data_IF_679619338514
#
_entry.id   IF_679619338514
#
_cell.length_a   1.000
_cell.length_b   1.000
_cell.length_c   1.000
_cell.angle_alpha   90.00
_cell.angle_beta   90.00
_cell.angle_gamma   90.00
#
_symmetry.space_group_name_H-M   'P 1'
#
loop_
_entity.id
_entity.type
_entity.pdbx_description
1 polymer ?
#
# COMPACT_ATOMS: atom_id res chain seq x y z
N UNK A 1 24.42 -26.21 -10.29
CA UNK A 1 23.85 -25.24 -9.62
C UNK A 1 22.28 -25.62 -9.91
N UNK A 2 21.54 -25.20 -9.15
CA UNK A 2 19.66 -25.73 -9.61
C UNK A 2 19.57 -24.19 -9.93
N UNK A 3 18.89 -24.47 -10.83
CA UNK A 3 18.88 -22.81 -11.75
C UNK A 3 16.93 -22.40 -11.12
N UNK A 4 16.89 -23.02 -10.34
CA UNK A 4 14.97 -23.28 -9.45
C UNK A 4 15.56 -22.26 -8.33
N UNK A 5 14.88 -21.14 -7.64
CA UNK A 5 14.24 -20.87 -6.28
C UNK A 5 13.11 -21.75 -5.96
N UNK A 6 13.38 -22.54 -4.86
CA UNK A 6 12.24 -23.91 -4.18
C UNK A 6 10.96 -22.68 -2.99
N UNK A 7 11.53 -21.73 -3.00
CA UNK A 7 10.79 -21.18 -2.44
C UNK A 7 9.88 -20.09 -2.77
N UNK A 8 9.84 -20.08 -4.45
CA UNK A 8 9.50 -19.78 -5.01
C UNK A 8 8.31 -20.03 -6.44
N UNK A 9 7.60 -19.37 -7.02
CA UNK A 9 6.72 -19.69 -7.65
C UNK A 9 6.59 -18.86 -8.68
N UNK A 10 6.22 -19.64 -10.36
CA UNK A 10 5.70 -19.28 -11.52
C UNK A 10 4.19 -18.44 -11.36
N UNK A 11 3.87 -17.77 -12.25
CA UNK A 11 2.14 -17.97 -12.27
C UNK A 11 1.52 -18.56 -12.39
N UNK A 12 1.96 -20.27 -12.54
CA UNK A 12 1.36 -21.02 -12.66
C UNK A 12 1.33 -22.00 -11.69
N UNK A 13 2.23 -21.91 -10.62
CA UNK A 13 1.96 -22.48 -9.41
C UNK A 13 3.61 -23.40 -9.41
N UNK A 14 4.13 -23.21 -10.79
CA UNK A 14 5.39 -24.18 -10.79
C UNK A 14 6.87 -23.65 -9.58
N UNK A 15 7.32 -24.29 -9.30
CA UNK A 15 8.67 -23.56 -9.19
C UNK A 15 9.52 -22.45 -9.43
N UNK A 16 9.76 -21.55 -9.14
CA UNK A 16 10.56 -20.37 -10.37
C UNK A 16 11.45 -20.75 -11.33
N UNK A 17 12.15 -20.73 -11.91
CA UNK A 17 13.15 -20.53 -12.85
C UNK A 17 13.83 -19.10 -12.52
N UNK A 18 14.82 -18.96 -12.09
CA UNK A 18 15.62 -18.38 -12.19
C UNK A 18 16.01 -17.06 -13.36
N UNK A 19 16.67 -17.82 -14.41
CA UNK A 19 16.78 -17.01 -15.98
C UNK A 19 15.42 -16.26 -16.46
N UNK A 20 14.72 -17.02 -16.03
CA UNK A 20 13.15 -16.56 -16.77
C UNK A 20 12.10 -15.53 -15.64
N UNK A 21 12.13 -15.75 -14.53
CA UNK A 21 11.00 -15.54 -13.44
C UNK A 21 11.82 -14.34 -12.98
N UNK A 22 11.30 -13.21 -12.42
CA UNK A 22 11.72 -12.18 -11.06
C UNK A 22 12.90 -11.21 -11.53
N UNK A 23 13.78 -10.93 -11.43
CA UNK A 23 14.98 -9.91 -11.80
C UNK A 23 14.40 -8.49 -12.31
N UNK A 24 14.96 -7.63 -12.74
CA UNK A 24 14.96 -6.39 -12.96
C UNK A 24 13.77 -5.59 -13.69
N UNK A 25 13.95 -6.58 -14.64
CA UNK A 25 12.85 -6.43 -15.60
C UNK A 25 11.43 -6.18 -14.80
N UNK A 26 11.00 -7.05 -13.62
CA UNK A 26 9.46 -7.33 -12.97
C UNK A 26 9.83 -6.20 -11.93
N UNK A 27 11.47 -5.86 -11.29
CA UNK A 27 11.47 -4.78 -10.27
C UNK A 27 11.49 -3.57 -11.15
N UNK A 28 11.62 -3.36 -12.41
CA UNK A 28 11.59 -1.84 -13.09
C UNK A 28 9.72 -1.68 -12.76
N UNK A 29 8.75 -2.64 -13.18
CA UNK A 29 7.57 -2.33 -12.98
C UNK A 29 7.33 -1.97 -11.71
N UNK A 30 7.53 -2.56 -10.82
CA UNK A 30 7.47 -2.16 -9.26
C UNK A 30 7.80 -1.04 -8.62
N UNK A 31 8.82 -0.38 -9.69
CA UNK A 31 9.77 0.86 -9.21
C UNK A 31 8.89 1.82 -9.74
N UNK A 32 8.03 1.37 -11.18
CA UNK A 32 7.25 2.30 -11.73
C UNK A 32 5.86 2.80 -10.89
N UNK A 33 5.45 1.80 -10.08
CA UNK A 33 4.07 1.84 -9.35
C UNK A 33 4.79 2.36 -8.14
N UNK A 34 5.68 2.45 -7.75
CA UNK A 34 6.23 3.73 -6.27
C UNK A 34 6.70 4.98 -6.85
N UNK A 35 6.67 5.45 -8.07
CA UNK A 35 7.20 6.59 -8.11
C UNK A 35 5.36 7.29 -8.68
N UNK A 36 5.05 6.59 -9.26
CA UNK A 36 3.27 7.09 -9.73
C UNK A 36 3.23 7.37 -8.40
N UNK A 37 2.73 6.58 -7.62
CA UNK A 37 1.96 6.35 -6.36
C UNK A 37 3.01 7.51 -5.25
N UNK A 38 4.09 7.71 -5.35
CA UNK A 38 4.64 8.91 -4.65
C UNK A 38 4.53 10.19 -5.05
N UNK A 39 4.53 10.21 -6.53
CA UNK A 39 3.98 11.44 -7.57
C UNK A 39 2.68 11.99 -6.68
N UNK A 40 1.69 11.01 -7.46
CA UNK A 40 -0.02 11.88 -7.00
C UNK A 40 0.18 11.65 -5.96
N UNK A 41 0.64 11.11 -4.55
CA UNK A 41 0.50 11.14 -3.07
C UNK A 41 0.81 12.37 -2.33
N UNK A 42 2.25 13.00 -2.94
CA UNK A 42 2.76 14.28 -2.66
C UNK A 42 1.86 15.27 -3.12
N UNK A 43 1.25 15.01 -4.38
CA UNK A 43 0.80 16.53 -5.09
C UNK A 43 -0.23 16.54 -4.88
N UNK A 44 -1.34 15.84 -4.44
CA UNK A 44 -2.49 15.29 -3.46
C UNK A 44 -2.39 16.36 -1.89
N UNK A 45 -1.34 15.93 -1.21
CA UNK A 45 -0.94 16.00 0.26
C UNK A 45 -0.91 17.46 0.48
N UNK A 46 0.45 18.21 -0.54
CA UNK A 46 0.72 19.32 -0.29
C UNK A 46 -0.39 20.44 -1.18
N UNK A 47 -0.97 19.98 -1.84
CA UNK A 47 -2.34 21.00 -2.49
C UNK A 47 -3.57 20.79 -2.09
N UNK A 48 -4.22 20.11 -1.35
CA UNK A 48 -5.32 19.84 -1.24
C UNK A 48 -5.79 20.58 -0.03
N UNK A 49 -5.30 20.74 1.22
CA UNK A 49 -5.07 21.48 2.31
C UNK A 49 -5.60 23.47 1.71
N UNK A 50 -4.23 23.45 0.67
CA UNK A 50 -4.55 24.92 0.52
C UNK A 50 -5.97 25.08 -0.70
N UNK A 51 -5.89 23.94 -1.49
CA UNK A 51 -7.36 23.95 -1.96
C UNK A 51 -8.62 24.34 -1.32
N UNK A 52 -8.85 23.47 -0.10
CA UNK A 52 -9.88 23.41 0.55
C UNK A 52 -9.65 25.02 1.83
N UNK A 53 -8.49 25.61 1.91
CA UNK A 53 -8.55 26.84 2.68
C UNK A 53 -8.87 27.73 1.53
N UNK A 54 -7.77 28.04 0.36
CA UNK A 54 -8.01 29.06 -0.01
C UNK A 54 -8.75 29.75 -1.08
N UNK A 55 -9.34 28.20 -1.83
CA UNK A 55 -10.55 28.05 -2.84
C UNK A 55 -11.84 27.63 -2.29
N UNK A 56 -12.37 27.12 -1.38
CA UNK A 56 -13.65 26.38 -0.64
C UNK A 56 -13.88 27.43 0.28
N UNK A 57 -13.10 28.27 0.66
CA UNK A 57 -13.12 28.68 1.84
C UNK A 57 -13.62 28.01 3.69
N UNK A 58 -13.06 26.27 3.28
CA UNK A 58 -13.52 26.02 4.81
C UNK A 58 -12.66 26.20 5.72
N UNK A 59 -13.09 26.02 6.62
CA UNK A 59 -12.05 26.17 8.15
C UNK A 59 -11.46 25.52 8.44
N UNK A 60 -10.04 26.45 8.63
CA UNK A 60 -8.65 25.10 8.89
C UNK A 60 -8.76 24.59 9.79
N UNK A 61 -9.47 24.56 10.72
CA UNK A 61 -9.59 23.60 11.88
C UNK A 61 -10.52 21.94 11.16
N UNK A 62 -11.48 22.34 10.16
CA UNK A 62 -11.78 20.92 9.70
C UNK A 62 -11.14 20.83 8.60
N UNK A 63 -10.19 21.19 8.40
CA UNK A 63 -9.15 21.08 7.07
C UNK A 63 -8.11 20.14 8.12
N UNK A 64 -7.46 20.68 9.13
CA UNK A 64 -6.54 19.78 9.98
C UNK A 64 -7.36 18.64 10.28
N UNK A 65 -8.77 18.90 10.87
CA UNK A 65 -8.91 17.31 11.23
C UNK A 65 -9.12 16.25 10.31
N UNK A 66 -9.41 17.11 9.24
CA UNK A 66 -9.70 15.95 7.33
C UNK A 66 -8.22 15.39 7.57
N UNK A 67 -7.30 16.34 7.57
CA UNK A 67 -5.54 15.80 7.43
C UNK A 67 -5.32 14.77 8.05
N UNK A 68 -5.98 15.00 9.28
CA UNK A 68 -5.43 13.77 10.13
C UNK A 68 -6.21 12.12 9.71
N UNK A 69 -7.23 12.21 9.51
CA UNK A 69 -8.26 11.54 9.16
C UNK A 69 -7.24 10.49 8.25
N UNK A 70 -7.33 11.29 6.82
CA UNK A 70 -6.51 11.26 5.84
C UNK A 70 -5.12 10.16 6.20
N UNK A 71 -4.33 10.86 7.38
CA UNK A 71 -3.32 10.07 7.68
C UNK A 71 -3.62 8.56 8.54
N UNK A 72 -4.27 8.78 9.20
CA UNK A 72 -4.92 7.74 10.12
C UNK A 72 -5.71 6.44 8.81
N UNK A 73 -6.13 6.66 8.04
CA UNK A 73 -6.78 5.62 7.06
C UNK A 73 -5.96 5.09 6.16
N UNK A 74 -4.71 6.19 5.82
CA UNK A 74 -3.24 5.38 5.13
C UNK A 74 -2.94 4.53 5.68
N UNK A 75 -2.73 4.61 7.38
CA UNK A 75 -2.03 3.76 8.20
C UNK A 75 -2.97 2.56 8.22
N UNK A 76 -4.53 2.81 8.51
CA UNK A 76 -5.73 1.84 8.43
C UNK A 76 -5.41 0.59 7.38
N UNK A 77 -5.25 1.39 5.97
CA UNK A 77 -5.12 0.82 5.22
C UNK A 77 -4.35 -0.41 5.17
N UNK A 78 -2.94 0.08 5.29
CA UNK A 78 -1.66 -0.69 5.22
C UNK A 78 -1.68 -2.07 6.24
N UNK A 79 -2.04 -2.14 7.92
CA UNK A 79 -3.10 -2.89 8.32
C UNK A 79 -3.84 -3.87 7.83
N UNK A 80 -5.09 -3.40 7.19
CA UNK A 80 -5.92 -4.28 6.11
C UNK A 80 -5.51 -5.32 5.09
N UNK A 81 -4.37 -4.79 4.42
CA UNK A 81 -4.53 -5.46 3.27
C UNK A 81 -3.94 -6.64 3.79
N UNK A 82 -3.40 -7.28 4.62
CA UNK A 82 -3.55 -8.70 5.03
C UNK A 82 -4.71 -9.64 5.06
N UNK A 83 -5.97 -8.88 5.49
CA UNK A 83 -7.50 -9.20 5.83
C UNK A 83 -7.88 -8.94 4.53
N UNK A 84 -7.48 -8.27 3.34
CA UNK A 84 -8.06 -8.32 1.91
C UNK A 84 -7.48 -9.19 1.34
N UNK A 85 -6.19 -9.57 1.60
CA UNK A 85 -6.19 -11.41 0.82
C UNK A 85 -6.52 -12.68 1.33
N UNK A 86 -6.92 -12.28 2.83
CA UNK A 86 -7.38 -13.49 3.15
C UNK A 86 -9.32 -13.54 2.83
N UNK A 87 -9.51 -12.51 2.91
CA UNK A 87 -11.25 -12.37 2.91
C UNK A 87 -11.46 -12.65 1.22
N UNK A 88 -10.90 -11.80 0.58
CA UNK A 88 -11.18 -11.56 -0.54
C UNK A 88 -10.86 -13.06 -1.88
N UNK A 89 -9.33 -13.32 -1.45
CA UNK A 89 -8.58 -14.19 -2.72
C UNK A 89 -8.41 -15.54 -1.73
N UNK A 90 -7.77 -15.55 -0.49
CA UNK A 90 -7.77 -16.94 -0.54
C UNK A 90 -8.99 -18.55 -0.46
N UNK A 91 -10.17 -17.89 -0.65
CA UNK A 91 -11.35 -18.93 -1.44
C UNK A 91 -11.24 -19.06 -2.88
N UNK A 92 -10.20 -18.36 -3.89
CA UNK A 92 -10.32 -18.71 -5.57
C UNK A 92 -8.49 -18.78 -5.73
N UNK A 93 -7.40 -17.98 -5.01
CA UNK A 93 -6.69 -18.17 -5.40
C UNK A 93 -5.28 -19.01 -4.19
N UNK A 94 -4.40 -20.02 -4.62
CA UNK A 94 -3.52 -20.08 -3.97
C UNK A 94 -2.35 -18.88 -3.00
N UNK A 95 -1.96 -19.29 -1.97
CA UNK A 95 -1.51 -18.12 -0.78
C UNK A 95 -0.24 -17.40 -1.39
N UNK A 96 0.45 -17.78 -2.42
CA UNK A 96 2.03 -17.54 -3.17
C UNK A 96 1.32 -15.89 -3.81
N UNK A 97 -0.41 -16.43 -4.85
CA UNK A 97 -0.52 -15.22 -5.50
C UNK A 97 -1.54 -14.19 -4.80
N UNK A 98 -1.57 -14.01 -3.47
CA UNK A 98 -2.34 -13.66 -3.32
C UNK A 98 -2.03 -12.37 -2.84
N UNK A 99 -0.52 -11.94 -2.36
CA UNK A 99 0.01 -10.58 -2.22
C UNK A 99 -0.10 -10.21 -3.17
N UNK A 100 0.66 -10.45 -4.88
CA UNK A 100 0.28 -9.49 -5.45
C UNK A 100 -0.96 -8.65 -6.01
N UNK A 101 -1.96 -10.34 -5.88
CA UNK A 101 -3.04 -9.69 -6.46
C UNK A 101 -4.19 -8.87 -5.03
N UNK A 102 -3.45 -8.77 -4.13
CA UNK A 102 -3.58 -8.22 -3.10
C UNK A 102 -3.12 -6.42 -3.67
N UNK A 103 -1.98 -6.52 -4.07
CA UNK A 103 -1.41 -5.18 -4.30
C UNK A 103 -2.33 -4.69 -6.02
N UNK A 104 -2.62 -5.40 -6.65
CA UNK A 104 -3.35 -4.99 -7.66
C UNK A 104 -4.23 -4.12 -7.40
N UNK A 105 -5.29 -5.00 -6.22
CA UNK A 105 -6.30 -4.22 -6.29
C UNK A 105 -6.22 -2.45 -5.60
N UNK A 106 -5.43 -2.43 -4.27
CA UNK A 106 -5.09 -1.42 -4.04
C UNK A 106 -4.24 -0.36 -5.07
N UNK A 107 -3.69 -1.15 -6.13
CA UNK A 107 -3.59 -0.07 -7.62
C UNK A 107 -4.88 0.48 -7.88
N UNK A 108 -5.89 -0.50 -8.22
CA UNK A 108 -6.81 -0.16 -8.92
C UNK A 108 -7.67 0.99 -8.07
N UNK A 109 -7.38 0.61 -6.49
CA UNK A 109 -8.46 1.82 -5.68
C UNK A 109 -7.79 3.06 -5.88
N UNK A 110 -6.36 3.44 -5.83
CA UNK A 110 -5.76 4.45 -5.95
C UNK A 110 -6.07 5.39 -7.43
N UNK A 111 -5.85 4.23 -8.22
CA UNK A 111 -6.52 4.95 -9.53
C UNK A 111 -7.76 5.45 -9.64
N UNK A 112 -8.67 4.32 -9.52
CA UNK A 112 -10.09 4.81 -8.99
C UNK A 112 -10.15 5.92 -8.52
N UNK A 113 -9.60 6.09 -7.39
CA UNK A 113 -9.94 7.61 -6.34
C UNK A 113 -9.25 9.17 -7.03
N UNK A 114 -8.16 8.55 -7.85
CA UNK A 114 -7.26 9.45 -8.60
C UNK A 114 -8.07 9.86 -9.97
N UNK A 115 -8.79 9.38 -10.37
CA UNK A 115 -9.28 9.28 -11.39
C UNK A 115 -10.79 10.13 -11.61
N UNK A 116 -11.50 10.09 -10.30
CA UNK A 116 -12.64 10.36 -9.76
C UNK A 116 -12.20 11.97 -8.80
N UNK A 117 -10.89 12.00 -8.65
CA UNK A 117 -10.90 13.51 -8.18
C UNK A 117 -10.32 14.09 -8.98
N UNK A 118 -9.51 13.59 -10.37
CA UNK A 118 -9.45 15.03 -11.76
C UNK A 118 -10.83 15.18 -11.85
N UNK A 119 -11.66 13.66 -12.69
CA UNK A 119 -13.42 14.47 -12.99
C UNK A 119 -14.12 15.15 -11.74
N UNK A 120 -13.79 15.24 -10.60
CA UNK A 120 -14.79 16.18 -9.86
C UNK A 120 -13.88 17.36 -9.81
N UNK A 121 -12.63 17.74 -10.76
CA UNK A 121 -12.27 19.33 -10.65
C UNK A 121 -12.28 19.42 -12.20
N UNK A 122 -12.33 18.50 -12.97
CA UNK A 122 -12.78 19.11 -14.73
C UNK A 122 -14.05 19.52 -14.74
N UNK A 123 -15.03 18.90 -14.16
CA UNK A 123 -16.37 18.59 -14.58
C UNK A 123 -16.73 19.87 -13.56
N UNK A 124 -17.29 20.91 -14.64
CA UNK A 124 -18.24 22.07 -14.55
C UNK A 124 -19.32 22.22 -12.77
N UNK A 125 -20.19 21.24 -13.47
CA UNK A 125 -21.10 20.76 -12.36
C UNK A 125 -20.60 19.83 -11.30
N UNK A 126 -19.33 18.92 -11.09
CA UNK A 126 -18.96 18.44 -9.82
C UNK A 126 -17.68 19.38 -9.35
N UNK A 127 -17.00 20.14 -9.97
CA UNK A 127 -16.38 21.06 -9.11
C UNK A 127 -17.14 21.94 -8.33
N UNK A 128 -16.13 21.91 -7.12
CA UNK A 128 -16.90 23.20 -5.71
C UNK A 128 -16.82 24.69 -6.84
N UNK A 129 -17.35 25.66 -6.69
CA UNK A 129 -17.46 26.73 -6.94
C UNK A 129 -16.85 27.58 -6.24
N UNK A 130 -15.52 27.85 -7.11
CA UNK A 130 -14.95 29.26 -6.42
C UNK A 130 -15.74 30.16 -5.16
N UNK A 131 -14.79 30.19 -4.33
CA UNK A 131 -15.48 31.43 -3.01
C UNK A 131 -14.64 32.77 -3.55
N UNK A 132 -15.04 33.96 -3.92
CA UNK A 132 -14.42 35.00 -4.09
C UNK A 132 -14.81 35.98 -3.31
N UNK A 133 -14.65 35.69 -2.32
CA UNK A 133 -14.48 37.22 -0.31
C UNK A 133 -14.82 38.40 -1.24
N UNK A 134 -13.98 38.64 -2.77
CA UNK A 134 -14.07 40.25 -3.09
C UNK A 134 -15.44 40.57 -3.94
N UNK A 135 -15.75 39.37 -4.42
CA UNK A 135 -16.73 39.50 -5.83
C UNK A 135 -17.92 39.16 -4.98
N UNK A 136 -18.48 38.69 -3.90
CA UNK A 136 -19.68 38.31 -3.35
C UNK A 136 -19.51 38.25 -1.37
N UNK A 137 -20.94 38.88 -1.34
CA UNK A 137 -20.83 38.50 0.42
C UNK A 137 -21.33 37.59 0.81
N UNK A 138 -21.89 36.25 -0.11
CA UNK A 138 -22.21 35.32 -0.02
C UNK A 138 -21.57 34.18 -0.29
N UNK A 139 -20.93 33.22 0.35
CA UNK A 139 -20.06 32.11 -0.37
C UNK A 139 -21.13 30.79 -0.75
N UNK A 140 -21.35 30.32 -1.93
CA UNK A 140 -22.12 29.39 -2.23
C UNK A 140 -21.68 28.13 -1.63
N UNK A 141 -22.45 27.47 -0.93
CA UNK A 141 -21.93 26.26 0.09
C UNK A 141 -21.65 25.28 -0.95
N UNK A 142 -20.70 24.34 -1.31
CA UNK A 142 -21.08 23.20 -1.64
C UNK A 142 -21.86 22.45 -1.48
N UNK A 143 -22.40 21.93 -2.71
CA UNK A 143 -23.54 20.81 -2.86
C UNK A 143 -23.03 19.72 -1.84
N UNK A 144 -24.05 19.00 -1.60
CA UNK A 144 -23.88 18.22 -0.79
C UNK A 144 -23.02 16.63 -1.37
N UNK A 145 -24.00 16.52 -2.73
CA UNK A 145 -23.33 15.64 -3.69
C UNK A 145 -21.66 16.22 -4.22
N UNK A 146 -21.34 16.92 -4.38
CA UNK A 146 -19.56 17.41 -4.41
C UNK A 146 -19.11 17.32 -3.79
N UNK A 147 -19.69 17.32 -2.42
CA UNK A 147 -18.70 17.20 -1.14
C UNK A 147 -18.82 15.82 -1.09
N UNK A 148 -19.76 14.82 -1.14
CA UNK A 148 -19.38 13.68 -1.06
C UNK A 148 -18.68 12.95 -1.93
N UNK A 149 -18.55 13.29 -3.64
CA UNK A 149 -17.50 12.76 -4.71
C UNK A 149 -16.55 12.75 -4.20
N UNK A 150 -15.91 14.33 -3.85
CA UNK A 150 -14.46 14.74 -4.01
C UNK A 150 -13.82 13.92 -2.68
N UNK A 151 -15.08 13.61 -1.57
CA UNK A 151 -14.56 13.04 0.13
C UNK A 151 -14.50 11.42 -0.77
N UNK A 152 -15.36 11.00 -1.42
CA UNK A 152 -14.95 9.85 -1.65
C UNK A 152 -13.62 9.18 -2.75
N UNK A 153 -13.55 10.07 -3.16
CA UNK A 153 -12.00 9.98 -4.26
C UNK A 153 -10.83 10.02 -3.79
N UNK A 154 -10.41 11.24 -2.65
CA UNK A 154 -9.85 11.50 -1.55
C UNK A 154 -9.87 9.94 -0.53
N UNK A 155 -10.48 9.62 -0.06
CA UNK A 155 -10.54 8.28 0.77
C UNK A 155 -10.03 7.07 -0.13
N UNK A 156 -10.61 6.72 -1.21
CA UNK A 156 -10.29 5.51 -2.41
C UNK A 156 -9.14 5.53 -2.64
N UNK A 157 -8.37 6.99 -2.75
CA UNK A 157 -6.87 7.08 -3.40
C UNK A 157 -5.96 6.61 -2.33
N UNK A 158 -6.75 7.14 -0.63
CA UNK A 158 -5.37 7.09 0.45
C UNK A 158 -5.39 5.60 1.39
N UNK A 159 -6.72 4.59 0.67
CA UNK A 159 -7.06 3.46 1.03
C UNK A 159 -6.04 2.77 -0.07
N UNK A 160 -5.95 3.14 -1.86
CA UNK A 160 -5.01 2.37 -1.90
C UNK A 160 -3.49 2.96 -2.61
N UNK A 161 -3.36 4.05 -1.66
CA UNK A 161 -1.79 5.00 -1.68
C UNK A 161 -1.49 3.81 -0.40
N UNK A 162 -2.04 3.41 0.61
CA UNK A 162 -1.79 2.94 2.19
C UNK A 162 -1.78 1.30 1.56
N UNK A 163 -2.06 0.75 0.83
CA UNK A 163 -1.74 -0.67 0.33
C UNK A 163 -0.87 -0.88 -0.78
N UNK A 164 -0.75 -0.44 -1.56
CA UNK A 164 0.49 0.04 -2.07
C UNK A 164 1.61 0.20 -1.83
N UNK A 165 1.37 0.82 -0.61
CA UNK A 165 3.06 1.60 -0.02
C UNK A 165 3.72 0.39 1.10
N UNK A 166 2.52 -0.48 1.61
CA UNK A 166 2.59 -1.57 2.37
C UNK A 166 3.32 -3.02 1.20
N UNK A 167 2.63 -2.83 0.50
CA UNK A 167 3.06 -4.26 -0.63
C UNK A 167 4.14 -3.98 -1.31
N UNK A 168 4.73 -3.10 -2.17
CA UNK A 168 5.59 -2.71 -3.31
C UNK A 168 7.09 -3.29 -2.54
N UNK A 169 7.17 -2.98 -1.31
CA UNK A 169 8.79 -2.97 -0.79
C UNK A 169 8.90 -4.38 -0.93
N UNK A 170 8.06 -5.17 -0.22
CA UNK A 170 7.57 -7.01 -0.54
C UNK A 170 7.71 -7.55 -1.64
N UNK A 171 7.23 -6.83 -2.97
CA UNK A 171 6.84 -7.33 -3.95
C UNK A 171 8.30 -7.22 -4.91
N UNK A 172 8.77 -6.16 -4.40
CA UNK A 172 10.20 -6.01 -5.09
C UNK A 172 11.47 -7.15 -4.64
N UNK A 173 11.19 -7.46 -3.28
CA UNK A 173 12.67 -8.51 -2.49
C UNK A 173 11.94 -10.02 -2.88
N UNK A 174 10.53 -10.01 -3.58
CA UNK A 174 10.05 -11.42 -3.64
C UNK A 174 10.96 -11.44 -5.83
N UNK A 175 11.44 -10.81 -6.00
CA UNK A 175 11.78 -10.88 -7.10
C UNK A 175 13.14 -11.08 -7.40
N UNK A 176 13.73 -11.51 -6.53
CA UNK A 176 15.09 -11.71 -6.08
C UNK A 176 15.12 -13.45 -4.97
N UNK A 177 16.09 -13.97 -5.39
CA UNK A 177 16.63 -14.97 -4.82
C UNK A 177 17.47 -14.99 -3.16
N UNK A 178 17.13 -15.11 -2.00
CA UNK A 178 18.19 -14.57 -1.17
C UNK A 178 19.23 -15.43 -0.71
N UNK A 179 19.22 -16.32 -1.13
CA UNK A 179 20.11 -17.78 -1.01
C UNK A 179 21.25 -17.32 -2.48
N UNK A 180 20.97 -16.85 -3.32
CA UNK A 180 22.23 -16.73 -4.22
C UNK A 180 22.70 -15.77 -3.60
N UNK A 181 24.10 -14.99 -3.88
CA UNK A 181 24.72 -14.75 -3.81
C UNK A 181 24.85 -13.38 -4.75
N UNK A 182 24.68 -13.33 -5.97
CA UNK A 182 24.60 -12.38 -7.00
C UNK A 182 22.82 -11.99 -6.64
N UNK A 183 21.76 -12.46 -6.61
CA UNK A 183 20.45 -12.40 -6.99
C UNK A 183 20.23 -11.45 -5.23
N UNK A 184 21.00 -12.08 -3.93
CA UNK A 184 21.25 -11.09 -2.78
C UNK A 184 21.86 -9.64 -3.09
N UNK A 185 23.02 -9.75 -3.73
CA UNK A 185 23.60 -8.43 -4.07
C UNK A 185 22.31 -7.34 -4.88
N UNK A 186 22.09 -8.22 -5.83
CA UNK A 186 20.89 -6.95 -6.73
C UNK A 186 19.74 -6.89 -5.87
N UNK A 187 19.39 -7.45 -4.87
CA UNK A 187 18.08 -7.41 -3.75
C UNK A 187 18.80 -5.73 -3.51
N UNK A 188 20.02 -5.55 -2.72
CA UNK A 188 20.02 -4.67 -2.11
C UNK A 188 20.38 -3.18 -2.85
N UNK A 189 21.09 -3.47 -3.96
CA UNK A 189 20.75 -2.53 -4.97
C UNK A 189 19.54 -2.18 -5.55
N UNK A 190 18.21 -2.93 -5.52
CA UNK A 190 16.76 -2.40 -5.62
C UNK A 190 16.38 -1.68 -4.63
N UNK A 191 16.63 -1.63 -3.20
CA UNK A 191 16.77 -1.08 -2.07
C UNK A 191 17.22 0.64 -2.36
N UNK A 192 18.30 0.73 -2.49
CA UNK A 192 18.75 2.14 -3.33
C UNK A 192 18.19 2.68 -4.31
N UNK A 193 17.73 2.00 -5.15
CA UNK A 193 16.33 2.83 -6.34
C UNK A 193 15.59 3.02 -6.26
N UNK A 194 15.05 1.89 -5.05
CA UNK A 194 13.59 2.16 -4.52
C UNK A 194 13.55 3.66 -3.86
N UNK A 195 14.59 3.74 -3.01
CA UNK A 195 14.61 5.08 -2.58
C UNK A 195 15.09 5.97 -3.18
N UNK A 196 15.79 6.18 -4.33
CA UNK A 196 15.87 7.29 -5.23
C UNK A 196 14.60 7.53 -5.83
N UNK A 197 14.08 6.59 -6.51
CA UNK A 197 12.61 6.84 -7.57
C UNK A 197 11.62 7.12 -6.42
N UNK A 198 11.67 6.95 -5.07
CA UNK A 198 10.39 7.69 -3.78
C UNK A 198 11.32 8.90 -3.86
N UNK A 199 12.74 9.84 -3.96
CA UNK A 199 12.96 10.78 -3.58
C UNK A 199 12.64 11.23 -4.63
N UNK A 200 12.93 11.04 -5.94
CA UNK A 200 12.99 11.19 -7.23
C UNK A 200 11.68 12.35 -7.45
N UNK A 201 10.35 11.19 -6.93
CA UNK A 201 9.26 11.72 -6.86
C UNK A 201 8.05 12.66 -6.42
N UNK A 202 8.91 12.72 -5.07
CA UNK A 202 8.58 13.44 -4.33
C UNK A 202 9.18 14.88 -4.52
N UNK A 203 10.37 15.09 -5.03
CA UNK A 203 10.44 16.02 -5.57
C UNK A 203 10.06 16.79 -6.94
N UNK A 204 9.60 15.96 -7.60
CA UNK A 204 9.11 16.21 -8.46
C UNK A 204 7.56 16.51 -8.35
N UNK A 205 6.80 16.10 -7.57
CA UNK A 205 5.64 15.94 -7.34
C UNK A 205 5.68 17.59 -6.96
N UNK A 206 6.47 18.11 -5.14
CA UNK A 206 6.38 19.19 -4.61
C UNK A 206 7.05 20.47 -5.52
N UNK A 207 8.15 20.43 -7.27
CA UNK A 207 7.89 21.19 -7.67
C UNK A 207 7.08 21.67 -8.73
N UNK A 208 7.33 20.79 -9.74
CA UNK A 208 6.84 20.49 -10.79
C UNK A 208 5.26 20.20 -10.83
N UNK A 209 4.80 19.34 -10.28
CA UNK A 209 3.44 19.28 -10.08
C UNK A 209 2.77 20.45 -9.49
N UNK A 210 3.39 20.65 -8.11
CA UNK A 210 2.52 21.76 -7.35
C UNK A 210 2.84 23.28 -8.37
N UNK A 211 3.75 23.74 -8.99
CA UNK A 211 3.53 24.34 -10.00
C UNK A 211 2.42 24.22 -11.27
N UNK A 212 2.04 22.70 -12.12
CA UNK A 212 1.31 23.08 -12.89
C UNK A 212 -0.16 22.87 -12.06
N UNK A 213 -0.58 22.65 -10.41
CA UNK A 213 -1.50 23.08 -10.16
C UNK A 213 -1.68 24.46 -9.67
N UNK A 214 -0.98 25.18 -9.65
CA UNK A 214 -1.32 26.35 -8.88
C UNK A 214 -0.97 27.33 -10.12
N UNK A 215 -0.11 27.18 -10.96
CA UNK A 215 0.05 28.55 -12.51
C UNK A 215 -1.03 27.97 -13.96
N UNK A 216 -1.10 26.35 -13.90
CA UNK A 216 -1.81 26.32 -15.52
C UNK A 216 -3.39 25.71 -15.21
N UNK A 217 -3.55 25.06 -13.63
CA UNK A 217 -4.12 24.21 -13.28
C UNK A 217 -4.91 23.31 -12.79
N UNK A 218 -5.43 22.91 -11.64
CA UNK A 218 -5.26 21.67 -10.99
C UNK A 218 -6.07 20.21 -11.66
N UNK A 219 -6.64 20.49 -12.42
CA UNK A 219 -7.24 20.39 -13.57
C UNK A 219 -6.28 18.79 -13.93
N UNK A 220 -5.50 19.78 -14.89
CA UNK A 220 -4.11 19.26 -15.64
C UNK A 220 -2.93 17.82 -14.87
N UNK A 221 -3.11 18.95 -13.50
CA UNK A 221 -1.79 17.94 -12.80
C UNK A 221 -2.68 16.64 -12.41
N UNK A 222 -3.82 16.48 -12.03
CA UNK A 222 -4.65 15.39 -11.51
C UNK A 222 -5.06 14.46 -12.63
N UNK A 223 -5.26 14.99 -13.98
CA UNK A 223 -4.91 14.49 -15.21
C UNK A 223 -3.85 13.33 -15.19
N UNK A 224 -2.72 14.40 -15.27
CA UNK A 224 -1.22 13.96 -15.66
C UNK A 224 -1.32 12.66 -14.67
N UNK A 225 -1.29 12.92 -13.21
CA UNK A 225 -0.98 12.00 -12.11
C UNK A 225 -2.29 10.68 -12.17
N UNK A 226 -3.54 10.91 -12.79
CA UNK A 226 -4.01 9.53 -13.59
C UNK A 226 -4.21 8.69 -14.58
N UNK A 227 -3.37 9.85 -15.89
CA UNK A 227 -2.73 8.97 -16.50
C UNK A 227 -1.93 8.19 -16.57
N UNK A 228 -0.87 9.06 -15.86
CA UNK A 228 0.62 8.06 -15.57
C UNK A 228 0.13 6.87 -14.31
N UNK A 229 -0.69 6.60 -13.32
CA UNK A 229 -1.27 5.68 -12.76
C UNK A 229 -1.86 4.66 -13.25
N UNK A 230 -3.11 4.72 -14.08
CA UNK A 230 -3.62 3.97 -15.65
C UNK A 230 -2.19 2.90 -16.58
N UNK A 231 -1.16 4.07 -16.59
CA UNK A 231 0.13 3.55 -17.31
C UNK A 231 0.38 2.25 -17.05
N UNK A 232 0.93 2.73 -15.28
CA UNK A 232 1.85 1.83 -14.51
C UNK A 232 0.71 0.56 -14.14
N UNK A 233 -0.47 1.16 -14.01
CA UNK A 233 -1.26 -0.41 -13.87
C UNK A 233 -1.55 -1.45 -14.82
N UNK A 234 -1.58 -0.76 -16.09
CA UNK A 234 -1.17 -1.25 -17.24
C UNK A 234 0.25 -2.17 -17.47
N UNK A 235 1.49 -1.64 -17.27
CA UNK A 235 2.37 -2.10 -17.19
C UNK A 235 2.56 -3.35 -16.47
N UNK A 236 2.06 -3.15 -15.18
CA UNK A 236 2.26 -3.86 -13.94
C UNK A 236 1.19 -5.04 -14.52
N UNK A 237 0.36 -5.08 -14.64
CA UNK A 237 -0.58 -5.74 -15.16
C UNK A 237 -0.27 -7.01 -16.66
N UNK A 238 0.96 -6.59 -17.42
CA UNK A 238 1.30 -7.23 -18.32
C UNK A 238 2.63 -8.09 -17.78
N UNK A 239 3.25 -7.31 -16.72
CA UNK A 239 4.29 -8.24 -15.97
C UNK A 239 3.92 -9.49 -15.38
N UNK A 240 2.48 -9.81 -15.41
CA UNK A 240 1.69 -10.81 -14.37
C UNK A 240 3.01 -12.34 -14.46
N UNK A 241 2.75 -12.77 -15.75
CA UNK A 241 3.59 -14.29 -16.31
C UNK A 241 5.48 -14.05 -15.55
N UNK A 242 5.07 -13.01 -15.80
CA UNK A 242 6.85 -12.70 -15.44
C UNK A 242 7.54 -12.90 -14.27
N UNK A 243 6.21 -12.41 -13.07
CA UNK A 243 6.75 -12.27 -11.61
C UNK A 243 7.03 -13.45 -11.33
N UNK A 244 8.06 -13.13 -9.79
CA UNK A 244 7.88 -14.16 -8.89
C UNK A 244 7.27 -14.23 -7.70
N UNK A 245 6.59 -15.22 -7.02
CA UNK A 245 5.50 -15.16 -6.37
C UNK A 245 6.20 -16.40 -5.00
N UNK A 246 6.28 -15.70 -3.51
CA UNK A 246 6.74 -16.23 -2.74
C UNK A 246 4.99 -16.77 -1.53
N UNK A 247 5.41 -17.52 -1.07
CA UNK A 247 4.30 -17.85 -0.14
C UNK A 247 4.64 -17.11 0.89
N UNK A 248 3.91 -16.52 1.78
CA UNK A 248 3.87 -15.41 2.57
C UNK A 248 3.09 -16.44 3.91
N UNK A 249 4.12 -16.45 5.15
CA UNK A 249 3.86 -17.29 6.36
C UNK A 249 3.53 -16.32 7.59
N UNK A 250 2.04 -15.68 8.43
CA UNK A 250 2.01 -15.33 9.45
C UNK A 250 1.68 -13.73 9.26
N UNK A 251 1.79 -13.07 10.42
CA UNK A 251 1.90 -11.59 10.79
C UNK A 251 1.85 -11.51 11.77
N UNK A 252 3.19 -11.06 11.87
CA UNK A 252 3.86 -10.69 13.70
C UNK A 252 2.94 -9.66 14.05
N UNK A 253 1.41 -9.21 13.83
CA UNK A 253 0.70 -8.94 14.59
C UNK A 253 -0.02 -9.38 15.36
N UNK A 254 -0.90 -10.81 14.20
CA UNK A 254 -1.45 -11.96 15.30
C UNK A 254 -0.83 -12.61 15.96
N UNK A 255 0.62 -12.65 16.13
CA UNK A 255 1.58 -13.22 16.56
C UNK A 255 1.41 -12.75 18.27
N UNK A 256 1.75 -11.28 18.30
CA UNK A 256 1.70 -10.07 18.91
C UNK A 256 0.52 -10.29 19.68
N UNK A 257 -0.73 -10.40 19.25
CA UNK A 257 -2.15 -10.03 19.92
C UNK A 257 -2.54 -11.38 20.24
N UNK A 258 -1.93 -12.83 19.63
CA UNK A 258 -1.90 -13.56 20.01
C UNK A 258 -1.24 -14.24 21.75
N UNK A 259 -0.13 -13.54 21.78
CA UNK A 259 0.56 -13.32 23.22
C UNK A 259 -0.09 -12.65 24.23
N UNK A 260 -0.66 -10.98 24.07
CA UNK A 260 -1.74 -10.52 24.36
C UNK A 260 -2.79 -11.40 24.90
N UNK A 261 -3.63 -11.75 24.32
CA UNK A 261 -4.54 -12.28 24.48
C UNK A 261 -3.84 -13.78 25.59
N UNK A 262 -3.22 -14.06 24.99
CA UNK A 262 -2.84 -15.33 25.81
C UNK A 262 -1.92 -15.06 27.57
N UNK A 263 -1.72 -14.23 27.34
CA UNK A 263 -1.11 -13.32 28.45
C UNK A 263 -2.15 -12.83 29.76
N UNK A 264 -3.09 -12.12 28.93
CA UNK A 264 -4.69 -11.44 29.68
C UNK A 264 -5.89 -13.01 29.87
N UNK A 265 -5.96 -13.91 29.14
CA UNK A 265 -6.66 -15.09 29.79
C UNK A 265 -5.79 -15.89 30.97
N UNK A 266 -4.68 -15.81 31.22
CA UNK A 266 -3.47 -17.04 31.43
C UNK A 266 -3.25 -15.95 33.01
N UNK A 267 -3.71 -14.64 33.03
CA UNK A 267 -2.44 -13.75 34.33
C UNK A 267 -2.98 -14.77 35.65
N UNK A 268 -4.32 -15.32 35.92
CA UNK A 268 -4.55 -16.02 37.21
C UNK A 268 -4.23 -17.57 37.44
N UNK A 269 -2.81 -18.29 36.22
CA UNK A 269 -2.68 -19.27 36.46
C UNK A 269 -1.01 -19.07 37.29
N UNK A 270 -0.60 -20.22 38.06
CA UNK A 270 0.31 -20.25 39.16
C UNK A 270 1.21 -20.69 37.78
N UNK A 271 3.10 -19.50 38.53
CA UNK A 271 3.58 -19.49 37.66
C UNK A 271 4.32 -21.01 38.00
N UNK A 272 5.24 -21.95 37.12
CA UNK A 272 5.51 -22.85 37.27
C UNK A 272 6.82 -22.98 37.77
N UNK A 273 6.88 -24.38 38.35
CA UNK A 273 9.07 -24.01 39.48
C UNK A 273 9.36 -23.69 38.46
N UNK A 274 9.29 -24.27 37.54
CA UNK A 274 10.60 -24.48 36.06
C UNK A 274 10.32 -23.63 34.97
N UNK A 275 11.35 -23.12 34.54
CA UNK A 275 11.73 -22.22 33.67
C UNK A 275 11.07 -22.98 32.37
N UNK A 276 12.06 -24.20 31.95
CA UNK A 276 11.75 -24.91 31.07
C UNK A 276 9.83 -25.56 30.57
N UNK A 277 9.31 -26.09 31.72
CA UNK A 277 8.17 -25.95 31.65
C UNK A 277 6.97 -25.11 30.61
N UNK A 278 7.62 -23.63 30.32
CA UNK A 278 6.95 -22.77 29.39
C UNK A 278 7.48 -23.07 28.35
N UNK A 279 8.45 -23.81 27.27
CA UNK A 279 8.53 -24.05 25.92
C UNK A 279 7.65 -25.36 25.44
N UNK A 280 7.32 -25.80 24.33
CA UNK A 280 6.65 -26.84 23.83
C UNK A 280 8.25 -26.99 22.73
N UNK A 281 8.25 -28.82 22.93
CA UNK A 281 9.38 -29.34 22.11
C UNK A 281 8.41 -29.21 20.53
N UNK A 282 9.47 -29.01 19.43
CA UNK A 282 8.86 -28.36 17.81
C UNK A 282 8.59 -29.22 17.22
N UNK A 283 7.14 -29.20 16.98
CA UNK A 283 6.26 -30.25 16.11
C UNK A 283 6.11 -29.12 15.06
N UNK A 284 6.61 -29.25 13.95
CA UNK A 284 7.08 -28.98 12.47
C UNK A 284 5.57 -27.62 12.04
N UNK A 285 4.24 -27.58 12.89
CA UNK A 285 3.60 -26.88 11.92
C UNK A 285 3.59 -25.47 11.99
N UNK A 286 3.82 -24.83 13.70
CA UNK A 286 3.68 -23.49 13.92
C UNK A 286 4.86 -22.86 14.41
N UNK A 287 5.88 -22.89 13.42
CA UNK A 287 7.57 -22.06 14.28
C UNK A 287 7.01 -20.76 13.65
N UNK A 288 7.66 -19.69 14.87
CA UNK A 288 7.79 -18.25 14.75
C UNK A 288 9.38 -18.43 13.97
N UNK A 289 9.49 -18.16 12.54
CA UNK A 289 10.56 -18.10 12.01
C UNK A 289 11.73 -16.92 12.72
N UNK A 290 11.82 -15.91 13.65
CA UNK A 290 12.52 -15.57 13.88
C UNK A 290 13.39 -15.89 15.62
N UNK A 291 12.57 -16.92 16.13
CA UNK A 291 12.81 -18.04 17.59
C UNK A 291 12.77 -19.35 17.50
N UNK A 292 14.19 -20.06 17.87
CA UNK A 292 14.41 -21.34 17.59
C UNK A 292 12.68 -22.07 19.08
N UNK A 293 12.19 -21.17 19.81
CA UNK A 293 11.68 -22.18 20.81
C UNK A 293 10.28 -21.40 20.81
N UNK A 294 8.79 -22.26 20.65
CA UNK A 294 7.47 -22.01 20.95
C UNK A 294 7.27 -22.01 22.33
N UNK A 295 6.56 -20.57 22.68
CA UNK A 295 6.16 -20.62 23.94
C UNK A 295 4.49 -21.30 23.92
N UNK A 296 4.61 -22.10 24.85
CA UNK A 296 3.53 -23.36 25.21
C UNK A 296 2.22 -22.32 25.79
N UNK A 297 2.58 -21.53 25.92
CA UNK A 297 1.26 -20.39 26.77
C UNK A 297 1.15 -19.55 26.03
N UNK A 298 1.25 -19.12 24.46
CA UNK A 298 0.65 -18.91 23.60
C UNK A 298 -0.73 -19.82 22.71
N UNK A 299 -0.70 -20.63 22.50
CA UNK A 299 -1.59 -21.36 21.72
C UNK A 299 -3.19 -21.10 22.87
N UNK A 300 -3.90 -20.54 22.24
CA UNK A 300 -5.72 -20.33 22.38
C UNK A 300 -5.69 -21.97 21.76
N UNK A 301 -5.87 -23.39 22.61
CA UNK A 301 -6.68 -23.79 21.66
C UNK A 301 -8.40 -23.05 21.30
N UNK A 302 -8.55 -23.12 20.14
CA UNK A 302 -9.85 -23.07 19.39
C UNK A 302 -10.58 -24.59 19.56
N UNK A 303 -11.15 -25.05 20.01
CA UNK A 303 -12.09 -26.02 19.98
C UNK A 303 -12.30 -27.07 18.55
#
# INVERSE_FOLDING_TARGET
MNSFDLDAFDHKGNPADRTKIGGWFCTGQILDIEMCKRLSSMAIIVNLVTYLVDTVHISSASVSKFRINIRGHIISSMLVRKHCCRFFFRPILDNSHCYCNSCRVFCFLACEGICLLAISIALPNLRLPPCDPALSNECVKADSLQMGILTKAVYLTNIGIGGIKSSVPGLGTDQFDQNDDKENAQMVRFFDRFFLVTNLGTLLACTLLVYIQDQVGRSWAYEICSASMILALLVFGLGTKRHRYKKRVGTPILQILQVIVAAVTKRKTTFPSNASALYEDPSQESIIYHTNYKLRYVTIRTA
#
